data_IF_006401130934
#
_entry.id   IF_006401130934
#
_cell.length_a   1.000
_cell.length_b   1.000
_cell.length_c   1.000
_cell.angle_alpha   90.00
_cell.angle_beta   90.00
_cell.angle_gamma   90.00
#
_symmetry.space_group_name_H-M   'P 1'
#
loop_
_entity.id
_entity.type
_entity.pdbx_description
1 polymer ?
#
# COMPACT_ATOMS: atom_id res chain seq x y z
N UNK A 1 1.18 6.03 8.42
CA UNK A 1 1.97 7.45 7.86
C UNK A 1 2.21 6.84 6.41
N UNK A 2 2.62 5.70 6.11
CA UNK A 2 2.66 4.84 4.96
C UNK A 2 2.54 5.27 3.61
N UNK A 3 1.24 5.61 3.65
CA UNK A 3 0.27 5.63 2.18
C UNK A 3 0.01 6.94 2.18
N UNK A 4 0.47 8.27 3.03
CA UNK A 4 0.70 9.36 2.62
C UNK A 4 2.24 10.48 1.35
N UNK A 5 2.93 9.41 2.00
CA UNK A 5 4.46 9.10 1.43
C UNK A 5 3.95 8.86 -0.46
N UNK A 6 2.91 7.38 -0.04
CA UNK A 6 2.82 6.96 -1.74
C UNK A 6 1.78 8.08 -2.84
N UNK A 7 0.87 8.86 -1.70
CA UNK A 7 -0.24 9.81 -2.14
C UNK A 7 0.68 11.09 -2.73
N UNK A 8 1.53 11.50 -1.94
CA UNK A 8 2.77 12.48 -2.49
C UNK A 8 3.46 12.10 -3.35
N UNK A 9 3.37 11.19 -4.05
CA UNK A 9 4.01 10.75 -5.12
C UNK A 9 3.66 10.62 -6.19
N UNK A 10 1.98 10.49 -6.03
CA UNK A 10 1.16 10.05 -7.34
C UNK A 10 0.82 11.39 -7.83
N UNK A 11 0.77 12.15 -6.52
CA UNK A 11 0.14 13.36 -7.17
C UNK A 11 1.15 14.47 -8.18
N UNK A 12 2.46 14.43 -7.30
CA UNK A 12 3.11 14.63 -8.06
C UNK A 12 3.59 14.14 -9.75
N UNK A 13 3.74 13.00 -9.83
CA UNK A 13 3.73 12.21 -10.81
C UNK A 13 2.20 12.90 -11.74
N UNK A 14 1.31 12.91 -11.35
CA UNK A 14 0.13 13.75 -12.04
C UNK A 14 0.24 15.10 -12.48
N UNK A 15 0.76 15.50 -12.01
CA UNK A 15 1.11 16.84 -12.34
C UNK A 15 2.21 17.68 -13.30
N UNK A 16 3.03 16.46 -12.66
CA UNK A 16 4.61 16.53 -14.35
C UNK A 16 3.64 15.88 -15.45
N UNK A 17 2.59 15.07 -15.19
CA UNK A 17 2.80 14.22 -16.47
C UNK A 17 0.93 15.10 -17.23
N UNK A 18 0.28 15.83 -16.46
CA UNK A 18 -0.29 17.09 -16.71
C UNK A 18 0.42 18.31 -17.27
N UNK A 19 1.95 18.75 -17.19
CA UNK A 19 2.32 19.56 -17.29
C UNK A 19 2.01 20.74 -16.64
N UNK A 20 1.37 20.85 -15.49
CA UNK A 20 1.11 22.12 -14.37
C UNK A 20 2.26 22.15 -13.56
N UNK A 21 2.86 20.91 -13.51
CA UNK A 21 4.49 21.33 -12.47
C UNK A 21 5.62 21.05 -13.62
N UNK A 22 6.39 22.35 -13.74
CA UNK A 22 7.50 21.76 -14.37
C UNK A 22 8.96 21.03 -13.39
N UNK A 23 9.58 20.49 -13.64
CA UNK A 23 10.75 19.74 -13.27
C UNK A 23 11.78 20.32 -12.36
N UNK A 24 12.05 21.54 -12.52
CA UNK A 24 12.64 22.77 -11.93
C UNK A 24 12.11 22.53 -10.61
N UNK A 25 10.92 22.74 -10.35
CA UNK A 25 10.29 22.71 -9.34
C UNK A 25 9.34 22.20 -8.02
N UNK A 26 10.52 20.63 -9.01
CA UNK A 26 9.33 19.14 -8.09
C UNK A 26 10.25 19.19 -6.66
N UNK A 27 11.58 20.27 -6.43
CA UNK A 27 12.17 19.59 -5.06
C UNK A 27 11.54 21.16 -4.17
N UNK A 28 10.91 22.15 -4.35
CA UNK A 28 9.82 22.70 -3.80
C UNK A 28 8.68 22.11 -3.41
N UNK A 29 7.82 21.29 -4.24
CA UNK A 29 6.98 20.86 -4.70
C UNK A 29 6.62 19.95 -3.36
N UNK A 30 7.88 19.28 -3.41
CA UNK A 30 7.74 17.89 -2.90
C UNK A 30 8.03 18.17 -1.26
N UNK A 31 8.74 19.00 -1.15
CA UNK A 31 9.13 19.86 0.10
C UNK A 31 7.33 20.70 0.80
N UNK A 32 6.66 20.93 0.09
CA UNK A 32 5.45 21.70 0.39
C UNK A 32 4.77 20.61 1.00
N UNK A 33 4.36 19.30 -0.03
CA UNK A 33 3.13 18.34 0.21
C UNK A 33 3.98 17.16 1.27
N UNK A 34 5.27 17.27 1.59
CA UNK A 34 5.62 16.76 3.00
C UNK A 34 5.16 17.38 4.13
N UNK A 35 5.41 18.82 4.23
CA UNK A 35 5.12 19.73 5.35
C UNK A 35 3.16 18.90 5.28
N UNK A 36 2.47 19.46 4.45
CA UNK A 36 0.84 19.18 4.06
C UNK A 36 0.74 18.18 4.97
N UNK A 37 1.10 16.87 4.43
CA UNK A 37 0.83 15.81 5.20
C UNK A 37 1.74 14.92 6.13
N UNK A 38 2.65 15.23 6.28
CA UNK A 38 3.33 14.63 7.28
C UNK A 38 4.04 15.79 8.39
N UNK A 39 3.76 17.00 8.64
CA UNK A 39 4.22 18.03 9.48
C UNK A 39 5.66 18.33 9.52
N UNK A 40 6.23 17.58 8.71
CA UNK A 40 8.17 17.65 8.39
C UNK A 40 8.44 18.14 7.00
N UNK A 41 9.57 18.83 7.15
CA UNK A 41 10.10 19.49 5.78
C UNK A 41 11.66 18.68 5.89
N UNK A 42 12.08 17.80 4.66
CA UNK A 42 13.51 17.51 4.65
C UNK A 42 14.45 18.49 4.72
N UNK A 43 15.13 17.94 4.88
CA UNK A 43 16.64 18.88 5.36
C UNK A 43 17.59 19.22 4.13
N UNK A 44 17.41 18.38 3.08
CA UNK A 44 18.15 18.67 1.72
C UNK A 44 17.30 17.28 1.13
N UNK A 45 17.83 18.27 -0.58
CA UNK A 45 16.92 16.93 -1.92
C UNK A 45 17.44 15.21 -1.91
N UNK A 46 18.50 14.83 -0.94
CA UNK A 46 18.78 13.75 -0.78
C UNK A 46 17.94 12.77 -0.31
N UNK A 47 16.95 13.61 0.93
CA UNK A 47 16.28 12.83 2.08
C UNK A 47 14.92 13.55 1.58
N UNK A 48 14.69 14.71 0.52
CA UNK A 48 13.52 14.64 0.06
C UNK A 48 13.36 14.14 -1.51
N UNK A 49 13.08 15.10 -2.52
CA UNK A 49 12.69 14.64 -3.87
C UNK A 49 13.57 13.72 -4.13
N UNK A 50 14.99 13.15 -4.05
CA UNK A 50 16.27 12.42 -4.75
C UNK A 50 16.11 10.93 -3.68
N UNK A 51 14.92 11.12 -2.46
CA UNK A 51 15.13 9.67 -1.82
C UNK A 51 14.81 8.46 -1.98
N UNK A 52 14.03 8.32 -3.45
CA UNK A 52 13.45 7.15 -4.49
C UNK A 52 14.41 7.09 -6.04
N UNK A 53 14.27 6.08 -6.27
CA UNK A 53 15.14 5.80 -7.44
C UNK A 53 14.27 5.46 -8.35
N UNK A 54 12.75 5.79 -8.14
CA UNK A 54 11.76 5.42 -9.06
C UNK A 54 11.77 6.26 -10.56
N UNK A 55 11.70 7.28 -10.21
CA UNK A 55 12.07 8.55 -11.58
C UNK A 55 12.80 8.30 -12.13
N UNK A 56 14.11 8.18 -11.39
CA UNK A 56 15.30 7.88 -12.49
C UNK A 56 15.40 6.91 -13.28
N UNK A 57 14.83 5.76 -12.71
CA UNK A 57 14.13 4.61 -13.36
C UNK A 57 13.09 4.18 -14.42
N UNK A 58 12.40 5.21 -14.53
CA UNK A 58 11.36 5.68 -15.35
C UNK A 58 9.86 4.71 -15.29
N UNK A 59 10.17 4.78 -13.50
CA UNK A 59 8.96 3.54 -13.12
C UNK A 59 8.19 5.26 -12.89
N UNK A 60 7.49 5.62 -13.79
CA UNK A 60 5.96 6.86 -13.67
C UNK A 60 4.65 6.10 -13.42
N UNK A 61 4.07 5.96 -12.74
CA UNK A 61 2.82 5.72 -12.19
C UNK A 61 3.17 4.12 -11.28
N UNK A 62 4.72 3.64 -10.99
CA UNK A 62 4.48 2.36 -10.07
C UNK A 62 3.81 3.22 -8.36
N UNK A 63 4.42 4.22 -7.81
CA UNK A 63 3.93 4.07 -6.19
C UNK A 63 2.64 3.82 -6.27
N UNK A 64 1.57 3.92 -6.65
CA UNK A 64 0.01 3.51 -6.28
C UNK A 64 0.27 1.97 -6.03
N UNK A 65 1.04 1.30 -6.59
CA UNK A 65 0.80 -0.33 -6.20
C UNK A 65 1.48 -0.41 -4.89
N UNK A 66 2.19 0.23 -4.04
CA UNK A 66 2.37 -0.16 -2.94
C UNK A 66 1.08 0.01 -2.14
N UNK A 67 0.58 1.21 -1.87
CA UNK A 67 -0.79 1.65 -1.70
C UNK A 67 -1.84 0.65 -1.91
N UNK A 68 -2.26 -0.19 -2.78
CA UNK A 68 -3.25 -0.82 -3.45
C UNK A 68 -2.48 -2.26 -2.87
N UNK A 69 -1.75 -2.57 -2.85
CA UNK A 69 -0.76 -3.81 -1.87
C UNK A 69 -1.53 -3.76 -0.17
N UNK A 70 -1.14 -2.43 0.44
CA UNK A 70 -1.76 -2.13 1.55
C UNK A 70 -3.13 -2.59 1.69
N UNK A 71 -3.92 -2.43 0.40
CA UNK A 71 -5.36 -2.63 0.78
C UNK A 71 -6.19 -3.96 0.31
N UNK A 72 -4.89 -4.80 -0.41
CA UNK A 72 -5.52 -5.88 -0.76
C UNK A 72 -5.35 -6.75 0.36
N UNK A 73 -3.96 -6.41 0.85
CA UNK A 73 -3.40 -7.06 2.17
C UNK A 73 -4.17 -7.33 2.95
N UNK A 74 -4.92 -5.96 3.82
CA UNK A 74 -6.15 -6.42 4.79
C UNK A 74 -6.85 -7.54 4.08
N UNK A 75 -7.67 -6.93 2.86
CA UNK A 75 -9.04 -7.85 2.24
C UNK A 75 -8.66 -9.55 2.64
N UNK A 76 -7.47 -9.52 2.14
CA UNK A 76 -7.23 -11.18 2.08
C UNK A 76 -7.39 -11.65 2.98
N UNK A 77 -6.32 -11.25 4.43
CA UNK A 77 -6.58 -11.43 5.24
C UNK A 77 -7.64 -11.43 6.22
N UNK A 78 -8.57 -10.89 6.47
CA UNK A 78 -10.11 -11.13 6.71
C UNK A 78 -10.53 -12.34 6.15
N UNK A 79 -10.47 -12.82 4.97
CA UNK A 79 -10.63 -14.09 4.17
C UNK A 79 -10.03 -15.38 5.00
N UNK A 80 -8.42 -15.15 4.77
CA UNK A 80 -7.42 -15.71 6.10
C UNK A 80 -8.08 -16.09 7.09
N UNK A 81 -8.50 -15.39 8.21
CA UNK A 81 -8.62 -15.57 9.36
C UNK A 81 -10.03 -15.91 9.56
N UNK A 82 -11.28 -16.01 8.39
CA UNK A 82 -12.56 -16.38 8.47
C UNK A 82 -12.38 -17.84 7.91
N UNK A 83 -11.55 -18.57 7.29
CA UNK A 83 -11.11 -19.61 6.37
C UNK A 83 -10.48 -20.15 7.42
N UNK A 84 -9.30 -19.68 8.12
CA UNK A 84 -8.39 -19.71 9.02
C UNK A 84 -8.74 -20.30 10.56
N UNK A 85 -9.59 -20.28 11.29
CA UNK A 85 -10.10 -19.52 12.51
C UNK A 85 -9.02 -19.68 13.66
N UNK A 86 -7.93 -20.71 13.50
CA UNK A 86 -6.96 -21.02 14.60
C UNK A 86 -5.20 -20.21 13.90
N UNK A 87 -5.59 -19.69 13.26
CA UNK A 87 -4.32 -18.67 12.49
C UNK A 87 -3.24 -18.27 13.23
N UNK A 88 -3.81 -17.49 14.23
CA UNK A 88 -3.18 -16.89 15.39
C UNK A 88 -2.06 -17.74 16.20
N UNK A 89 -2.50 -18.60 16.77
CA UNK A 89 -2.20 -19.73 17.18
C UNK A 89 -1.04 -20.07 16.61
N UNK A 90 -1.80 -20.72 15.32
CA UNK A 90 -0.30 -21.42 14.58
C UNK A 90 0.80 -20.31 14.54
N UNK A 91 0.71 -19.19 13.87
CA UNK A 91 1.84 -18.26 14.03
C UNK A 91 2.60 -17.67 15.52
N UNK A 92 1.36 -17.90 16.72
CA UNK A 92 2.41 -17.94 18.12
C UNK A 92 3.30 -19.03 18.27
N UNK A 93 3.39 -20.34 17.82
CA UNK A 93 3.98 -21.32 17.44
C UNK A 93 4.78 -21.56 16.20
N UNK A 94 4.96 -20.52 15.67
CA UNK A 94 5.93 -20.32 14.43
C UNK A 94 5.00 -21.32 13.31
N UNK A 95 4.14 -21.93 12.98
CA UNK A 95 3.43 -21.99 12.28
C UNK A 95 2.64 -21.74 10.89
N UNK A 96 3.34 -22.03 9.81
CA UNK A 96 2.86 -21.16 8.77
C UNK A 96 2.37 -21.62 7.37
N UNK A 97 2.03 -22.96 7.93
CA UNK A 97 1.83 -24.10 6.70
C UNK A 97 0.49 -23.84 5.97
N UNK A 98 -0.55 -23.77 6.85
CA UNK A 98 -1.24 -23.19 6.65
C UNK A 98 -2.13 -22.17 5.76
N UNK A 99 -1.51 -21.11 6.13
CA UNK A 99 -1.36 -19.64 5.61
C UNK A 99 -0.69 -19.93 3.99
N UNK A 100 0.51 -20.33 4.14
CA UNK A 100 1.03 -20.58 3.10
C UNK A 100 -0.06 -21.65 1.78
N UNK A 101 -0.44 -22.56 2.25
CA UNK A 101 -1.66 -23.13 1.83
C UNK A 101 -2.24 -22.55 1.17
N UNK A 102 -3.00 -22.02 1.64
CA UNK A 102 -4.16 -21.11 1.23
C UNK A 102 -3.61 -19.89 0.61
N UNK A 103 -2.67 -19.25 0.51
CA UNK A 103 -2.33 -18.10 -0.92
C UNK A 103 -1.61 -18.90 -1.69
N UNK A 104 -1.41 -20.21 -1.74
CA UNK A 104 -1.00 -20.78 -3.16
C UNK A 104 -2.39 -21.28 -3.83
N UNK A 105 -3.06 -21.86 -3.27
CA UNK A 105 -4.50 -22.23 -3.50
C UNK A 105 -5.45 -21.25 -3.99
N UNK A 106 -5.48 -19.92 -3.79
CA UNK A 106 -6.33 -18.85 -3.47
C UNK A 106 -5.86 -17.61 -4.65
N UNK A 107 -4.45 -17.49 -4.46
CA UNK A 107 -3.76 -16.10 -4.73
C UNK A 107 -2.66 -16.93 -5.75
N UNK A 108 -1.75 -18.11 -5.49
CA UNK A 108 -0.67 -17.95 -6.28
C UNK A 108 -0.78 -18.88 -7.82
N UNK A 109 -1.52 -20.01 -7.54
CA UNK A 109 -1.65 -20.83 -8.71
C UNK A 109 -2.10 -19.98 -10.09
N UNK A 110 -2.68 -18.97 -9.94
CA UNK A 110 -3.45 -18.38 -10.73
C UNK A 110 -1.68 -17.76 -11.90
N UNK A 111 -1.27 -16.81 -11.05
CA UNK A 111 -0.27 -16.23 -12.23
C UNK A 111 -1.38 -15.17 -12.43
N UNK A 112 -0.56 -14.71 -13.63
CA UNK A 112 -1.45 -13.73 -14.39
C UNK A 112 -2.71 -14.57 -15.26
N UNK A 113 -3.52 -15.44 -14.96
CA UNK A 113 -4.93 -15.80 -15.44
C UNK A 113 -5.80 -14.64 -14.88
N UNK A 114 -5.98 -13.64 -13.94
CA UNK A 114 -7.17 -12.91 -13.95
C UNK A 114 -6.12 -11.33 -13.69
N UNK A 115 -7.21 -10.94 -14.09
CA UNK A 115 -6.71 -9.10 -13.92
C UNK A 115 -7.13 -9.29 -12.30
N UNK A 116 -5.83 -8.13 -11.67
CA UNK A 116 -5.75 -7.69 -10.15
C UNK A 116 -7.17 -7.73 -9.74
N UNK A 117 -8.39 -7.36 -10.22
CA UNK A 117 -9.62 -6.94 -9.47
C UNK A 117 -10.32 -7.67 -9.66
N UNK A 118 -10.27 -8.79 -10.67
CA UNK A 118 -10.97 -9.84 -10.63
C UNK A 118 -10.52 -11.07 -10.03
N UNK A 119 -9.57 -11.13 -9.95
CA UNK A 119 -8.63 -12.00 -8.99
C UNK A 119 -9.08 -11.85 -7.21
N UNK A 120 -9.14 -10.20 -7.08
CA UNK A 120 -9.43 -9.65 -5.63
C UNK A 120 -10.99 -10.44 -5.54
N UNK A 121 -11.92 -9.31 -6.38
CA UNK A 121 -13.28 -10.05 -6.36
C UNK A 121 -13.54 -11.54 -6.43
N UNK A 122 -12.59 -12.90 -6.72
CA UNK A 122 -12.57 -14.12 -7.14
C UNK A 122 -12.47 -14.53 -5.57
N UNK A 123 -11.56 -13.97 -4.94
CA UNK A 123 -11.54 -14.23 -3.54
C UNK A 123 -12.39 -13.81 -2.38
N UNK A 124 -12.45 -12.64 -2.42
CA UNK A 124 -12.86 -12.02 -1.05
C UNK A 124 -14.25 -11.36 -1.55
N UNK A 125 -15.09 -11.85 -2.57
CA UNK A 125 -16.49 -11.47 -2.82
C UNK A 125 -16.40 -9.66 -3.22
N UNK A 126 -15.59 -9.08 -2.95
CA UNK A 126 -15.99 -7.46 -3.97
C UNK A 126 -14.54 -7.12 -4.36
N UNK A 127 -14.33 -5.86 -5.13
CA UNK A 127 -13.42 -5.56 -6.21
C UNK A 127 -12.33 -4.81 -4.57
N UNK A 128 -11.51 -4.27 -4.76
CA UNK A 128 -10.50 -3.70 -4.01
C UNK A 128 -11.33 -2.60 -3.51
N UNK A 129 -11.37 -2.21 -2.23
CA UNK A 129 -11.98 -1.80 -1.14
C UNK A 129 -10.97 -1.18 0.02
N UNK A 130 -11.20 0.08 0.53
CA UNK A 130 -10.04 0.17 0.99
C UNK A 130 -10.48 0.19 2.60
N UNK A 131 -12.05 -0.19 2.75
CA UNK A 131 -12.69 0.16 4.33
C UNK A 131 -12.06 -0.95 5.40
N UNK A 132 -11.96 -2.46 5.11
CA UNK A 132 -11.17 -3.24 5.83
C UNK A 132 -9.64 -2.88 6.05
N UNK A 133 -8.70 -1.93 5.48
CA UNK A 133 -7.44 -1.32 5.79
C UNK A 133 -7.99 -0.33 6.85
N UNK A 134 -9.05 0.93 6.47
CA UNK A 134 -9.26 1.45 7.70
C UNK A 134 -9.20 0.97 8.77
N UNK A 135 -10.80 -0.25 8.66
CA UNK A 135 -10.92 -1.00 10.01
C UNK A 135 -9.41 -1.38 10.99
N UNK A 136 -8.71 -1.89 10.01
CA UNK A 136 -7.31 -2.80 10.41
C UNK A 136 -7.16 -1.57 11.46
N UNK A 137 -6.75 -0.53 10.32
CA UNK A 137 -5.57 0.67 10.99
C UNK A 137 -6.34 0.95 12.35
N UNK A 138 -7.43 1.13 12.27
CA UNK A 138 -8.43 2.00 13.82
C UNK A 138 -8.52 1.37 14.52
N UNK A 139 -8.95 0.04 14.40
CA UNK A 139 -8.87 -1.06 15.61
C UNK A 139 -7.45 -0.86 16.35
N UNK A 140 -6.14 -1.50 15.26
CA UNK A 140 -5.16 -2.00 16.15
C UNK A 140 -4.55 -0.70 16.35
N UNK A 141 -4.76 0.48 16.19
CA UNK A 141 -4.06 1.56 16.81
C UNK A 141 -4.82 2.40 17.96
N UNK A 142 -6.07 2.46 17.84
CA UNK A 142 -6.79 2.51 19.00
C UNK A 142 -6.75 1.35 20.41
N UNK A 143 -6.16 0.10 20.06
CA UNK A 143 -5.99 -0.83 21.17
C UNK A 143 -5.04 -0.24 21.52
N UNK A 144 -3.39 -0.02 20.79
CA UNK A 144 -2.17 0.22 21.32
C UNK A 144 -2.28 1.61 21.69
N UNK A 145 -2.63 2.49 21.28
CA UNK A 145 -2.64 4.11 21.65
C UNK A 145 -3.77 4.35 22.58
N UNK A 146 -4.79 3.98 22.92
CA UNK A 146 -5.55 4.46 23.72
C UNK A 146 -6.40 5.45 22.86
N UNK A 147 -6.55 5.70 22.03
CA UNK A 147 -7.11 6.62 21.30
C UNK A 147 -8.78 5.99 20.29
#
# INVERSE_FOLDING_TARGET
TYNLHIMLRLELEIALMEGTLDVKDLPEAWNARMHEYLGVTPPNNKLGVLQDVHWSGGMIGYFPTYALGNLVSVQLWDCIRRDIPTLDEQIAHGEFSALLAWLRQNVHVYGSKYEPQELVQKITGSKIDPQPYINYLQGKYAEIYQI
#
